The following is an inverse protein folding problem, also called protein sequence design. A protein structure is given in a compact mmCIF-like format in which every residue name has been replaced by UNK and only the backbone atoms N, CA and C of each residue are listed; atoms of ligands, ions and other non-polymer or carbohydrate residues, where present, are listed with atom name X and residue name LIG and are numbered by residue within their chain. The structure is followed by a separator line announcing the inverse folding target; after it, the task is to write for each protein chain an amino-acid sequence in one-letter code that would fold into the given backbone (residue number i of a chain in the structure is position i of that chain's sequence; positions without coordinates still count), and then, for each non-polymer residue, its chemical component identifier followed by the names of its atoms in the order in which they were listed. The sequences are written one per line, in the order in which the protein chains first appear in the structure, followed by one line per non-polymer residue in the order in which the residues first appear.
data_IF_158909788960
#
_entry.id   IF_158909788960
#
_cell.length_a   1.000
_cell.length_b   1.000
_cell.length_c   1.000
_cell.angle_alpha   90.00
_cell.angle_beta   90.00
_cell.angle_gamma   90.00
#
_symmetry.space_group_name_H-M   'P 1'
#
loop_
_entity.id
_entity.type
_entity.pdbx_description
1 polymer ?
#
# COMPACT_ATOMS: atom_id res chain seq x y z
N UNK A 1 -5.16 -14.93 21.04
CA UNK A 1 -6.07 -14.04 19.85
C UNK A 1 -5.64 -12.79 19.18
N UNK A 2 -5.32 -12.07 20.17
CA UNK A 2 -4.87 -10.74 20.11
C UNK A 2 -3.55 -10.38 19.49
N UNK A 3 -2.55 -11.08 19.73
CA UNK A 3 -0.89 -10.73 19.85
C UNK A 3 -0.87 -11.44 18.07
N UNK A 4 -1.82 -12.52 18.09
CA UNK A 4 -1.99 -12.95 16.61
C UNK A 4 -1.99 -11.84 15.67
N UNK A 5 -3.26 -11.14 15.60
CA UNK A 5 -3.54 -10.17 14.76
C UNK A 5 -3.10 -8.87 15.10
N UNK A 6 -2.08 -8.20 15.80
CA UNK A 6 -1.04 -7.18 16.13
C UNK A 6 0.04 -8.19 14.99
N UNK A 7 0.34 -9.03 14.99
CA UNK A 7 1.38 -9.74 14.23
C UNK A 7 1.10 -9.55 12.85
N UNK A 8 0.13 -10.37 12.31
CA UNK A 8 -0.32 -10.08 11.18
C UNK A 8 -0.40 -8.99 10.82
N UNK A 9 -0.91 -7.43 11.36
CA UNK A 9 -1.33 -6.30 10.91
C UNK A 9 0.22 -6.19 11.07
N UNK A 10 1.41 -5.84 11.60
CA UNK A 10 2.50 -5.73 11.22
C UNK A 10 3.43 -5.79 9.85
N UNK A 11 3.29 -7.37 10.06
CA UNK A 11 3.81 -8.36 8.91
C UNK A 11 3.04 -7.49 7.52
N UNK A 12 1.78 -7.35 7.47
CA UNK A 12 1.20 -7.05 6.65
C UNK A 12 1.45 -5.69 6.00
N UNK A 13 1.73 -4.58 7.16
CA UNK A 13 2.34 -3.22 6.92
C UNK A 13 3.52 -2.96 6.16
N UNK A 14 4.51 -4.19 6.75
CA UNK A 14 5.68 -4.06 6.19
C UNK A 14 6.27 -4.60 4.89
N UNK A 15 5.49 -5.87 4.98
CA UNK A 15 4.81 -6.46 3.47
C UNK A 15 4.60 -5.46 2.12
N UNK A 16 3.20 -4.56 2.81
CA UNK A 16 2.75 -3.24 1.81
C UNK A 16 3.89 -2.15 1.63
N UNK A 17 3.88 -1.72 2.87
CA UNK A 17 4.93 0.16 2.72
C UNK A 17 6.50 -0.56 1.97
N UNK A 18 6.49 -1.40 2.52
CA UNK A 18 8.56 -2.06 1.78
C UNK A 18 8.01 -2.55 0.66
N UNK A 19 7.16 -3.23 0.08
CA UNK A 19 7.00 -3.90 -1.47
C UNK A 19 6.70 -2.26 -1.74
N UNK A 20 5.99 -1.32 -1.60
CA UNK A 20 5.63 -0.34 -2.53
C UNK A 20 6.95 1.17 -2.73
N UNK A 21 7.97 0.69 -1.30
CA UNK A 21 9.09 1.33 -1.46
C UNK A 21 10.11 0.60 -2.72
N UNK A 22 10.23 -0.77 -1.91
CA UNK A 22 10.77 -1.32 -3.14
C UNK A 22 10.52 -1.27 -4.81
N UNK A 23 9.12 -0.95 -5.22
CA UNK A 23 8.69 -0.93 -6.39
C UNK A 23 9.26 0.72 -6.26
N UNK A 24 9.05 1.67 -6.14
CA UNK A 24 9.57 3.27 -6.17
C UNK A 24 11.26 2.83 -6.26
N UNK A 25 11.77 2.25 -5.99
CA UNK A 25 13.05 2.39 -5.68
C UNK A 25 13.77 1.49 -7.38
N UNK A 26 13.01 0.70 -7.82
CA UNK A 26 12.72 0.13 -9.05
C UNK A 26 12.55 1.05 -9.83
N UNK A 27 11.23 1.98 -9.59
CA UNK A 27 11.14 3.13 -10.86
C UNK A 27 11.72 4.28 -11.22
N UNK A 28 12.84 4.85 -9.86
CA UNK A 28 13.69 5.55 -9.47
C UNK A 28 15.19 5.21 -10.63
N UNK A 29 15.77 3.73 -10.56
CA UNK A 29 16.88 3.06 -11.10
C UNK A 29 16.29 2.97 -12.61
N UNK A 30 15.08 2.73 -13.28
CA UNK A 30 14.80 2.61 -14.86
C UNK A 30 14.77 3.89 -14.92
N UNK A 31 14.63 4.78 -14.43
CA UNK A 31 14.75 6.00 -14.78
C UNK A 31 16.16 6.23 -16.14
N UNK A 32 17.12 5.47 -15.81
CA UNK A 32 18.56 5.40 -16.44
C UNK A 32 18.57 4.77 -17.62
N UNK A 33 17.40 3.62 -17.86
CA UNK A 33 17.04 2.75 -18.87
C UNK A 33 16.57 3.33 -20.20
N UNK A 34 16.97 2.26 -21.11
CA UNK A 34 16.83 2.66 -22.38
C UNK A 34 14.81 2.63 -22.28
N UNK A 35 13.70 3.17 -23.29
CA UNK A 35 12.53 3.02 -23.02
C UNK A 35 11.43 1.80 -23.30
N UNK A 36 12.63 1.25 -24.32
CA UNK A 36 12.30 0.01 -24.55
C UNK A 36 12.66 -1.19 -23.62
N UNK A 37 12.99 -0.63 -22.74
CA UNK A 37 13.26 -1.80 -21.47
C UNK A 37 12.33 -2.06 -20.67
N UNK A 38 11.35 -0.91 -20.54
CA UNK A 38 10.77 -0.19 -19.35
C UNK A 38 9.07 -1.35 -19.57
N UNK A 39 9.12 -2.03 -20.62
CA UNK A 39 8.56 -3.35 -20.32
C UNK A 39 8.50 -4.68 -19.00
N UNK A 40 10.13 -4.40 -19.38
CA UNK A 40 10.72 -5.45 -18.37
C UNK A 40 10.34 -5.07 -16.92
N UNK A 41 10.73 -3.69 -16.81
CA UNK A 41 10.73 -3.12 -15.54
C UNK A 41 9.49 -3.16 -15.16
N UNK A 42 8.18 -2.90 -15.50
CA UNK A 42 6.95 -3.16 -15.23
C UNK A 42 6.39 -4.47 -14.87
N UNK A 43 6.56 -5.18 -15.69
CA UNK A 43 6.53 -6.54 -15.66
C UNK A 43 7.18 -7.13 -14.47
N UNK A 44 8.44 -7.07 -13.64
CA UNK A 44 9.22 -7.18 -12.61
C UNK A 44 8.53 -6.29 -11.13
N UNK A 45 8.18 -4.93 -11.23
CA UNK A 45 7.29 -4.49 -10.40
C UNK A 45 6.11 -5.08 -10.17
N UNK A 46 5.11 -5.07 -11.16
CA UNK A 46 3.96 -5.86 -11.01
C UNK A 46 3.69 -7.58 -10.12
N UNK A 47 5.09 -7.95 -10.12
CA UNK A 47 5.31 -9.14 -9.40
C UNK A 47 5.71 -8.83 -8.04
N UNK A 48 6.63 -7.60 -7.73
CA UNK A 48 6.44 -6.65 -6.52
C UNK A 48 4.68 -6.58 -5.78
N UNK A 49 3.93 -6.29 -6.78
CA UNK A 49 2.31 -5.26 -6.03
C UNK A 49 1.64 -6.94 -6.29
N UNK A 50 2.24 -7.63 -6.97
CA UNK A 50 1.26 -8.91 -6.53
C UNK A 50 1.72 -10.09 -5.52
N UNK A 51 3.02 -9.96 -5.11
CA UNK A 51 3.56 -10.82 -4.00
C UNK A 51 3.56 -9.98 -2.79
N UNK A 52 3.80 -9.02 -2.56
CA UNK A 52 3.83 -7.98 -1.63
C UNK A 52 2.82 -7.35 -1.29
N UNK A 53 2.75 -5.82 -1.79
CA UNK A 53 1.60 -4.89 -2.07
C UNK A 53 0.39 -4.93 -1.52
N UNK A 54 -0.01 -5.75 -2.66
CA UNK A 54 -1.66 -6.46 -2.18
C UNK A 54 -2.13 -7.18 -1.34
N UNK A 55 -0.96 -8.54 -0.98
CA UNK A 55 -1.47 -9.34 0.04
C UNK A 55 -0.95 -8.41 2.03
N UNK A 56 -0.20 -7.70 1.48
CA UNK A 56 0.13 -6.97 2.42
C UNK A 56 -0.70 -5.89 2.77
N UNK A 57 -1.38 -5.18 1.89
CA UNK A 57 -2.20 -3.94 2.59
C UNK A 57 -3.95 -4.86 2.76
N UNK A 58 -3.75 -6.14 2.08
CA UNK A 58 -4.79 -6.68 2.47
C UNK A 58 -4.96 -7.21 3.78
N UNK A 59 -3.90 -7.95 4.12
CA UNK A 59 -3.71 -7.97 5.75
C UNK A 59 -3.75 -7.12 6.58
N UNK A 60 -3.22 -6.50 5.94
CA UNK A 60 -3.08 -4.66 7.04
C UNK A 60 -4.59 -4.98 7.29
N UNK A 61 -5.10 -4.21 6.28
CA UNK A 61 -7.01 -3.82 6.65
C UNK A 61 -7.82 -4.69 7.00
N UNK A 62 -7.70 -6.21 6.73
CA UNK A 62 -8.20 -7.45 7.51
C UNK A 62 -7.99 -7.36 9.02
N UNK A 63 -7.00 -7.56 9.31
CA UNK A 63 -6.26 -7.53 10.69
C UNK A 63 -6.53 -5.87 11.53
N UNK A 64 -6.50 -5.05 10.92
CA UNK A 64 -6.68 -3.75 11.86
C UNK A 64 -8.47 -3.64 12.17
N UNK A 65 -9.38 -3.94 11.00
CA UNK A 65 -10.66 -4.17 11.13
C UNK A 65 -11.16 -5.65 12.61
N UNK A 66 -9.97 -6.55 12.79
CA UNK A 66 -10.00 -7.50 13.65
C UNK A 66 -10.15 -6.70 15.11
N UNK A 67 -8.65 -6.16 14.82
CA UNK A 67 -7.92 -5.17 16.02
C UNK A 67 -9.25 -4.29 16.37
N UNK A 68 -9.47 -3.27 15.92
CA UNK A 68 -10.80 -2.39 16.19
C UNK A 68 -12.18 -3.08 16.64
N UNK A 69 -12.62 -3.47 16.18
CA UNK A 69 -13.65 -4.84 16.65
C UNK A 69 -13.28 -5.24 18.15
N UNK A 70 -12.20 -5.86 18.37
CA UNK A 70 -11.82 -6.10 19.92
C UNK A 70 -11.42 -5.34 20.75
N UNK A 71 -11.35 -3.98 19.83
CA UNK A 71 -11.19 -2.69 20.90
C UNK A 71 -12.69 -2.20 21.32
N UNK A 72 -13.36 -2.35 20.01
CA UNK A 72 -14.72 -2.02 20.63
C UNK A 72 -15.04 -2.78 21.68
N UNK A 73 -15.35 -4.22 21.42
CA UNK A 73 -16.04 -4.77 22.61
C UNK A 73 -15.22 -4.70 24.18
N UNK A 74 -14.09 -4.06 24.44
CA UNK A 74 -13.20 -4.11 25.25
C UNK A 74 -13.67 -2.21 25.75
N UNK A 75 -14.60 -1.40 24.92
CA UNK A 75 -14.52 -0.01 25.45
C UNK A 75 -16.11 -0.39 26.49
N UNK A 76 -15.75 0.05 28.42
CA UNK A 76 -16.81 0.03 28.86
C UNK A 76 -16.39 1.54 29.95
N UNK A 77 -15.68 2.51 29.38
CA UNK A 77 -15.27 3.42 30.05
C UNK A 77 -14.44 4.89 29.71
N UNK A 78 -13.56 4.40 28.54
CA UNK A 78 -12.09 5.11 28.24
C UNK A 78 -12.35 6.08 26.18
N UNK A 79 -12.92 6.93 25.97
CA UNK A 79 -13.09 7.72 25.35
C UNK A 79 -12.35 7.07 23.64
N UNK A 80 -12.28 7.07 22.82
CA UNK A 80 -11.51 6.26 21.42
C UNK A 80 -10.41 7.63 21.83
N UNK A 81 -9.34 7.48 21.50
CA UNK A 81 -8.13 8.43 21.57
C UNK A 81 -8.30 9.14 19.83
N UNK A 82 -8.11 10.56 20.11
CA UNK A 82 -8.35 10.96 18.43
C UNK A 82 -6.92 10.29 17.66
N UNK A 83 -5.71 10.18 18.24
CA UNK A 83 -4.94 9.24 17.46
C UNK A 83 -4.82 8.49 16.78
N UNK A 84 -5.71 7.46 17.78
CA UNK A 84 -5.63 5.95 17.08
C UNK A 84 -7.52 6.38 16.06
N UNK A 85 -7.76 6.76 16.19
CA UNK A 85 -9.34 7.22 15.30
C UNK A 85 -8.57 7.67 14.00
N UNK A 86 -7.48 8.64 13.92
CA UNK A 86 -6.39 9.00 13.19
C UNK A 86 -5.83 8.10 12.22
N UNK A 87 -4.85 7.22 13.38
CA UNK A 87 -4.54 6.00 12.58
C UNK A 87 -5.31 5.06 11.75
N UNK A 88 -6.73 4.52 12.23
CA UNK A 88 -7.61 3.61 11.58
C UNK A 88 -7.78 4.33 10.31
N UNK A 89 -8.32 5.81 10.41
CA UNK A 89 -8.89 6.58 9.42
C UNK A 89 -8.01 6.71 8.06
N UNK A 90 -6.66 6.67 8.54
CA UNK A 90 -5.96 7.13 7.25
C UNK A 90 -5.30 5.67 6.91
N UNK A 91 -5.33 4.31 7.77
CA UNK A 91 -4.91 3.20 7.43
C UNK A 91 -5.98 2.63 6.21
N UNK A 92 -7.23 2.64 6.76
CA UNK A 92 -7.81 1.92 5.88
C UNK A 92 -8.62 2.63 4.27
N UNK A 93 -8.25 4.25 4.42
CA UNK A 93 -7.98 4.94 3.24
C UNK A 93 -6.98 4.59 2.42
N UNK A 94 -5.88 4.33 2.94
CA UNK A 94 -4.65 3.90 1.98
C UNK A 94 -4.74 2.71 1.86
N UNK A 95 -5.55 1.73 2.32
CA UNK A 95 -5.56 0.46 2.39
C UNK A 95 -6.47 0.30 0.76
N UNK A 96 -7.91 0.89 1.14
CA UNK A 96 -8.79 0.88 -0.04
C UNK A 96 -8.48 1.62 -1.59
N UNK A 97 -7.23 2.64 -1.26
CA UNK A 97 -6.85 2.91 -2.18
C UNK A 97 -5.31 2.12 -2.85
N UNK A 98 -4.36 1.66 -2.25
CA UNK A 98 -3.54 0.33 -2.61
C UNK A 98 -4.58 -0.96 -3.10
N UNK A 99 -5.52 -1.06 -2.54
CA UNK A 99 -6.23 -2.58 -3.22
C UNK A 99 -7.38 -2.47 -4.23
N UNK A 100 -7.93 -1.39 -4.52
CA UNK A 100 -8.72 -0.74 -5.51
C UNK A 100 -8.23 -0.31 -6.34
N UNK A 101 -7.18 0.68 -6.53
CA UNK A 101 -6.39 1.43 -7.53
C UNK A 101 -5.14 0.78 -7.54
N UNK A 102 -4.05 0.76 -6.74
CA UNK A 102 -3.17 0.74 -6.78
C UNK A 102 -2.39 -0.86 -7.31
N UNK A 103 -2.98 -1.80 -7.39
CA UNK A 103 -2.65 -3.20 -7.67
C UNK A 103 -3.54 -3.47 -8.78
N UNK A 104 -4.63 -3.30 -9.03
CA UNK A 104 -5.38 -3.24 -10.18
C UNK A 104 -4.79 -2.41 -11.57
N UNK A 105 -4.03 -1.64 -11.25
CA UNK A 105 -3.16 -0.39 -12.09
C UNK A 105 -2.24 -0.73 -12.55
N UNK A 106 -1.41 -1.61 -11.09
CA UNK A 106 -0.19 -2.22 -11.81
C UNK A 106 0.00 -3.14 -12.40
N UNK A 107 -1.04 -3.94 -12.43
CA UNK A 107 -1.62 -5.49 -12.87
C UNK A 107 -1.83 -5.29 -14.31
N UNK A 108 -3.01 -4.22 -14.72
CA UNK A 108 -2.74 -3.80 -16.37
C UNK A 108 -1.42 -2.99 -16.87
N UNK A 109 -0.91 -2.36 -15.99
CA UNK A 109 0.54 -1.65 -16.67
C UNK A 109 1.75 -2.87 -17.08
N UNK A 110 1.73 -3.89 -16.35
CA UNK A 110 2.25 -5.19 -16.92
C UNK A 110 2.01 -5.79 -17.91
N UNK A 111 0.39 -5.20 -18.36
CA UNK A 111 0.18 -6.42 -19.90
C UNK A 111 0.54 -5.02 -21.20
N UNK A 112 0.90 -3.98 -20.97
CA UNK A 112 1.29 -3.16 -21.92
C UNK A 112 2.90 -2.64 -22.61
N UNK A 113 3.03 -2.84 -23.58
CA UNK A 113 4.06 -2.47 -24.13
C UNK A 113 4.55 -0.84 -24.25
N UNK A 114 5.61 -0.56 -24.09
CA UNK A 114 5.68 0.91 -23.51
C UNK A 114 6.26 2.08 -25.54
N UNK A 115 6.31 0.93 -26.02
CA UNK A 115 6.64 1.08 -27.36
C UNK A 115 5.20 0.97 -28.61
N UNK A 116 4.89 1.53 -29.46
CA UNK A 116 4.04 0.90 -30.32
C UNK A 116 2.66 1.46 -30.15
N UNK A 117 1.96 1.11 -30.79
CA UNK A 117 0.36 1.02 -30.74
C UNK A 117 -0.26 1.50 -29.05
N UNK A 118 0.67 0.35 -27.93
CA UNK A 118 -0.20 1.04 -26.97
C UNK A 118 0.70 2.00 -26.13
N UNK A 119 1.66 2.92 -26.20
CA UNK A 119 2.64 3.46 -25.56
C UNK A 119 2.07 4.57 -24.86
N UNK A 120 0.93 5.15 -25.78
CA UNK A 120 0.06 6.34 -25.04
C UNK A 120 -0.72 5.89 -23.61
N UNK A 121 -0.98 4.80 -23.86
CA UNK A 121 -1.70 4.29 -22.66
C UNK A 121 -0.93 3.30 -21.68
N UNK A 122 0.23 3.16 -22.10
CA UNK A 122 1.29 2.89 -20.83
C UNK A 122 1.73 4.16 -20.07
N UNK A 123 1.87 5.41 -20.86
CA UNK A 123 2.24 6.44 -20.19
C UNK A 123 1.48 6.77 -19.40
N UNK A 124 -0.77 6.69 -19.71
CA UNK A 124 -1.19 7.41 -19.13
C UNK A 124 -1.48 6.45 -17.18
N UNK A 125 -0.95 4.82 -18.06
CA UNK A 125 -1.21 3.90 -16.95
C UNK A 125 -0.05 4.62 -16.01
N UNK A 126 0.80 4.30 -16.13
CA UNK A 126 2.10 4.77 -15.50
C UNK A 126 1.78 5.63 -14.65
N UNK A 127 1.40 6.53 -15.05
CA UNK A 127 0.92 7.92 -14.24
C UNK A 127 0.47 7.86 -13.41
N UNK A 128 -1.31 7.25 -13.34
CA UNK A 128 -1.59 6.57 -12.63
C UNK A 128 -1.13 5.67 -11.30
N UNK A 129 -0.80 4.69 -11.48
CA UNK A 129 -0.05 4.08 -10.83
C UNK A 129 1.32 4.58 -9.72
N UNK A 130 2.04 5.31 -10.06
CA UNK A 130 2.59 6.78 -9.42
C UNK A 130 1.80 7.44 -8.58
N UNK A 131 0.97 8.09 -9.17
CA UNK A 131 -0.09 8.63 -7.86
C UNK A 131 -0.80 7.93 -7.03
N UNK A 132 -1.81 6.76 -7.72
CA UNK A 132 -2.29 5.93 -6.12
C UNK A 132 -1.12 5.73 -5.87
N UNK A 133 -0.04 5.16 -6.06
CA UNK A 133 0.99 4.21 -5.33
C UNK A 133 1.66 5.60 -3.93
N UNK A 134 1.76 6.86 -4.59
CA UNK A 134 2.38 7.23 -3.83
C UNK A 134 1.38 8.30 -2.60
N UNK A 135 -0.20 8.34 -2.80
CA UNK A 135 -1.19 8.78 -2.12
C UNK A 135 -1.14 7.39 -0.89
N UNK A 136 -1.40 6.20 -1.50
CA UNK A 136 -1.45 4.93 -0.75
C UNK A 136 -0.84 5.25 0.26
N UNK A 137 0.93 5.14 -0.31
CA UNK A 137 1.80 4.74 0.69
C UNK A 137 2.44 6.17 1.91
N UNK A 138 1.64 7.31 1.76
CA UNK A 138 1.93 8.45 2.40
C UNK A 138 0.52 8.51 3.26
N UNK A 139 -0.30 7.91 2.96
CA UNK A 139 -1.49 7.92 4.07
C UNK A 139 -1.17 6.71 4.91
N UNK A 140 -0.62 5.53 4.64
CA UNK A 140 0.15 4.34 5.00
C UNK A 140 0.95 5.11 6.21
N UNK A 141 2.12 5.51 5.82
CA UNK A 141 3.02 5.79 6.83
C UNK A 141 2.70 6.97 7.59
N UNK A 142 1.45 7.89 7.10
CA UNK A 142 0.92 8.57 8.17
C UNK A 142 0.14 7.82 9.42
N UNK A 143 -0.17 6.79 9.01
CA UNK A 143 -1.15 6.29 9.95
C UNK A 143 0.05 5.39 11.12
N UNK A 144 0.90 5.16 10.64
CA UNK A 144 1.87 4.37 11.26
C UNK A 144 2.68 6.04 12.17
N UNK A 145 2.98 6.45 11.89
CA UNK A 145 3.15 8.03 12.73
C UNK A 145 2.12 8.30 13.95
N UNK A 146 0.99 8.61 13.30
CA UNK A 146 0.11 8.23 14.62
C UNK A 146 -0.52 7.45 15.78
N UNK A 147 -0.08 5.92 15.07
CA UNK A 147 0.19 4.95 16.03
C UNK A 147 1.58 5.27 16.77
N UNK A 148 2.49 5.67 16.35
CA UNK A 148 3.56 6.00 17.72
C UNK A 148 3.37 6.76 18.37
N UNK A 149 2.92 7.98 18.15
CA UNK A 149 2.16 9.22 18.58
C UNK A 149 1.21 8.55 19.93
N UNK A 150 0.51 7.23 19.54
CA UNK A 150 -0.32 7.08 20.73
C UNK A 150 -0.21 6.14 21.75
N UNK A 151 1.18 6.23 21.32
CA UNK A 151 2.00 4.82 22.19
C UNK A 151 3.01 6.00 23.15
N UNK A 152 3.53 6.99 22.87
CA UNK A 152 4.02 7.76 23.33
C UNK A 152 3.28 8.52 24.84
N UNK A 153 1.59 8.23 24.62
CA UNK A 153 0.49 8.69 26.16
C UNK A 153 0.53 7.80 26.61
#
# INVERSE_FOLDING_TARGET
MRALWYFVHMAGQVAWLGGAMAAMAVAFAAKREQPDLMGVVVRLQGSIYRALVGPGALLTVVSGFMLTLQMYSAVTAVGLSHWLMAMQGLGVVAGLIALIHTVPTSAKLSRLEPTGSTATAFAAIRKRLVLSGMTSSLLGMLALLTSALYQMR
#
